data_IF_996519713202
#
_entry.id   IF_996519713202
#
_cell.length_a   1.000
_cell.length_b   1.000
_cell.length_c   1.000
_cell.angle_alpha   90.00
_cell.angle_beta   90.00
_cell.angle_gamma   90.00
#
_symmetry.space_group_name_H-M   'P 1'
#
loop_
_entity.id
_entity.type
_entity.pdbx_description
1 polymer ?
#
# COMPACT_ATOMS: atom_id res chain seq x y z
N UNK A 1 29.13 30.44 -8.53
CA UNK A 1 28.17 29.10 -7.95
C UNK A 1 26.57 29.58 -8.72
N UNK A 2 26.74 28.18 -9.65
CA UNK A 2 25.37 28.39 -10.66
C UNK A 2 24.68 27.30 -9.98
N UNK A 3 23.82 27.33 -9.99
CA UNK A 3 22.53 26.73 -9.48
C UNK A 3 22.19 26.12 -10.74
N UNK A 4 22.09 24.63 -10.91
CA UNK A 4 21.70 23.99 -12.15
C UNK A 4 20.38 23.63 -11.45
N UNK A 5 19.40 24.39 -12.15
CA UNK A 5 18.22 24.20 -12.06
C UNK A 5 17.83 23.15 -13.78
N UNK A 6 17.80 21.58 -12.52
CA UNK A 6 17.61 20.44 -13.43
C UNK A 6 16.04 20.33 -13.47
N UNK A 7 15.52 20.53 -14.69
CA UNK A 7 13.92 20.70 -15.14
C UNK A 7 14.05 18.97 -14.44
N UNK A 8 12.98 18.86 -13.28
CA UNK A 8 12.81 17.45 -13.68
C UNK A 8 11.24 17.16 -14.35
N UNK A 9 11.72 16.00 -15.16
CA UNK A 9 11.15 15.34 -15.71
C UNK A 9 9.32 14.83 -14.66
N UNK A 10 8.20 15.22 -14.98
CA UNK A 10 7.34 15.00 -14.40
C UNK A 10 7.52 13.13 -14.51
N UNK A 11 7.52 12.88 -12.54
CA UNK A 11 7.54 11.76 -12.31
C UNK A 11 6.60 10.61 -12.81
N UNK A 12 7.30 9.73 -13.66
CA UNK A 12 6.07 8.63 -14.11
C UNK A 12 5.71 8.25 -13.61
N UNK A 13 4.10 7.53 -14.00
CA UNK A 13 3.13 6.64 -13.48
C UNK A 13 3.13 5.52 -13.93
N UNK A 14 3.22 4.60 -13.01
CA UNK A 14 3.33 3.17 -13.28
C UNK A 14 1.76 2.75 -12.64
N UNK A 15 1.11 2.16 -13.77
CA UNK A 15 -0.54 1.30 -12.97
C UNK A 15 -0.09 -0.41 -12.78
N UNK A 16 -0.58 -1.02 -11.72
CA UNK A 16 -0.12 -1.92 -10.95
C UNK A 16 -2.35 -3.27 -11.28
N UNK A 17 -1.94 -3.84 -11.96
CA UNK A 17 -2.67 -5.01 -11.95
C UNK A 17 -2.48 -6.06 -11.72
N UNK A 18 -3.86 -6.94 -11.37
CA UNK A 18 -3.76 -8.23 -10.29
C UNK A 18 -3.25 -8.83 -11.52
N UNK A 19 -2.70 -10.26 -11.46
CA UNK A 19 -2.46 -11.49 -12.35
C UNK A 19 -2.92 -12.98 -11.18
N UNK A 20 -2.86 -13.38 -12.08
CA UNK A 20 -2.52 -15.06 -11.62
C UNK A 20 -0.87 -15.59 -12.19
N UNK A 21 -0.53 -16.32 -10.82
CA UNK A 21 0.66 -15.97 -11.18
C UNK A 21 0.89 -17.58 -10.58
N UNK A 22 2.25 -18.37 -10.84
CA UNK A 22 2.72 -19.68 -10.17
C UNK A 22 3.09 -19.53 -8.99
N UNK A 23 3.43 -20.13 -7.84
CA UNK A 23 3.81 -19.74 -6.85
C UNK A 23 5.15 -19.21 -6.16
N UNK A 24 6.15 -20.06 -7.49
CA UNK A 24 7.59 -19.90 -6.84
C UNK A 24 7.40 -18.30 -7.81
N UNK A 25 6.83 -17.57 -8.36
CA UNK A 25 6.95 -16.49 -8.89
C UNK A 25 6.96 -14.85 -7.23
N UNK A 26 6.15 -15.73 -6.73
CA UNK A 26 5.76 -14.88 -5.40
C UNK A 26 6.51 -15.27 -4.43
N UNK A 27 7.52 -15.72 -4.18
CA UNK A 27 8.67 -16.16 -3.37
C UNK A 27 9.51 -14.85 -3.14
N UNK A 28 10.36 -14.76 -1.97
CA UNK A 28 10.94 -13.49 -2.02
C UNK A 28 12.65 -13.21 -2.80
N UNK A 29 12.58 -14.70 -3.02
CA UNK A 29 13.86 -14.84 -4.17
C UNK A 29 13.95 -13.70 -5.96
N UNK A 30 12.57 -14.27 -5.99
CA UNK A 30 11.91 -13.51 -7.15
C UNK A 30 11.40 -11.95 -6.92
N UNK A 31 11.70 -11.43 -6.07
CA UNK A 31 11.50 -9.84 -5.21
C UNK A 31 9.94 -9.43 -5.98
N UNK A 32 9.05 -9.76 -5.61
CA UNK A 32 7.81 -10.26 -6.18
C UNK A 32 6.95 -8.43 -5.82
N UNK A 33 6.07 -7.98 -6.91
CA UNK A 33 5.35 -7.15 -6.64
C UNK A 33 3.92 -8.41 -6.48
N UNK A 34 3.13 -8.08 -5.36
CA UNK A 34 1.78 -8.76 -5.14
C UNK A 34 0.83 -9.09 -3.96
N UNK A 35 -0.33 -9.34 -4.27
CA UNK A 35 -1.38 -8.41 -3.51
C UNK A 35 -1.56 -9.90 -2.74
N UNK A 36 -2.06 -9.89 -0.83
CA UNK A 36 -2.65 -10.84 -0.47
C UNK A 36 -1.23 -11.89 -0.29
N UNK A 37 -1.71 -13.15 0.39
CA UNK A 37 -0.61 -14.28 0.96
C UNK A 37 -0.07 -14.15 2.16
N UNK A 38 1.21 -13.85 1.98
CA UNK A 38 2.20 -13.98 3.09
C UNK A 38 3.43 -12.73 2.87
N UNK A 39 3.38 -11.79 3.31
CA UNK A 39 5.04 -11.23 2.89
C UNK A 39 6.08 -12.03 2.85
N UNK A 40 6.48 -11.38 1.32
CA UNK A 40 8.09 -12.01 0.55
C UNK A 40 9.09 -10.94 1.13
N UNK A 41 9.18 -11.19 2.42
CA UNK A 41 10.78 -10.17 2.99
C UNK A 41 11.78 -10.41 2.30
N UNK A 42 12.36 -9.46 2.01
CA UNK A 42 13.86 -9.51 1.74
C UNK A 42 14.68 -9.58 2.31
N UNK A 43 14.40 -9.50 3.76
CA UNK A 43 15.40 -10.05 4.87
C UNK A 43 14.81 -10.67 6.60
N UNK A 44 15.22 -11.69 6.74
CA UNK A 44 14.60 -11.46 8.42
C UNK A 44 14.96 -10.69 8.99
N UNK A 45 16.23 -9.82 8.74
CA UNK A 45 16.42 -8.61 9.67
C UNK A 45 16.14 -7.17 9.56
N UNK A 46 15.57 -6.97 10.99
CA UNK A 46 15.17 -5.46 11.43
C UNK A 46 13.73 -6.16 10.48
N UNK A 47 12.90 -6.78 10.69
CA UNK A 47 11.72 -7.19 10.70
C UNK A 47 10.82 -6.11 12.18
N UNK A 48 9.61 -5.41 11.27
CA UNK A 48 8.57 -5.14 12.23
C UNK A 48 8.57 -5.75 13.33
N UNK A 49 8.53 -5.27 14.89
CA UNK A 49 7.93 -6.13 15.63
C UNK A 49 6.88 -5.86 15.81
N UNK A 50 5.92 -7.08 17.29
CA UNK A 50 4.34 -7.48 16.87
C UNK A 50 3.74 -6.52 16.99
N UNK A 51 4.18 -5.41 18.29
CA UNK A 51 3.24 -4.37 18.31
C UNK A 51 2.74 -3.05 17.19
N UNK A 52 4.09 -3.26 16.03
CA UNK A 52 4.28 -2.64 15.01
C UNK A 52 2.74 -3.37 14.03
N UNK A 53 2.87 -4.63 14.34
CA UNK A 53 2.16 -5.49 13.30
C UNK A 53 0.81 -5.34 13.78
N UNK A 54 0.32 -4.59 14.51
CA UNK A 54 -1.29 -4.30 15.31
C UNK A 54 -1.90 -3.35 14.86
N UNK A 55 -2.82 -3.13 14.66
CA UNK A 55 -4.29 -2.02 14.38
C UNK A 55 -4.12 -1.18 15.54
N UNK A 56 -4.07 0.07 15.15
CA UNK A 56 -3.87 1.18 16.55
C UNK A 56 -5.19 1.00 17.32
N UNK A 57 -6.53 0.69 16.71
CA UNK A 57 -8.06 0.76 16.95
C UNK A 57 -7.98 -0.50 17.82
N UNK A 58 -8.12 -1.55 17.10
CA UNK A 58 -8.34 -2.90 18.26
C UNK A 58 -7.91 -3.95 18.66
N UNK A 59 -5.92 -3.89 18.43
CA UNK A 59 -5.31 -4.16 18.59
C UNK A 59 -5.05 -5.55 18.41
N UNK A 60 -5.90 -6.27 16.93
CA UNK A 60 -5.42 -7.47 16.32
C UNK A 60 -4.71 -7.43 16.03
N UNK A 61 -3.85 -8.38 14.96
CA UNK A 61 -3.02 -8.35 14.22
C UNK A 61 -3.49 -8.02 13.05
N UNK A 62 -2.43 -7.30 12.21
CA UNK A 62 -2.78 -6.70 10.97
C UNK A 62 -2.50 -8.03 9.90
N UNK A 63 -3.27 -7.85 8.97
CA UNK A 63 -3.30 -8.86 7.34
C UNK A 63 -2.25 -7.67 6.62
N UNK A 64 -1.50 -8.95 5.94
CA UNK A 64 -0.72 -8.51 4.87
C UNK A 64 -1.48 -8.25 3.49
N UNK A 65 -1.51 -6.68 3.56
CA UNK A 65 -2.78 -6.58 2.16
C UNK A 65 -1.44 -6.42 0.38
N UNK A 66 -0.52 -5.91 0.46
CA UNK A 66 0.41 -6.01 -0.92
C UNK A 66 1.66 -5.63 -0.60
N UNK A 67 2.33 -6.12 -1.52
CA UNK A 67 4.00 -5.28 -1.52
C UNK A 67 4.26 -4.88 -2.99
N UNK A 68 4.91 -3.85 -2.87
CA UNK A 68 5.39 -3.41 -4.04
C UNK A 68 6.69 -3.05 -4.12
N UNK A 69 7.81 -3.95 -4.98
CA UNK A 69 8.85 -3.94 -5.49
C UNK A 69 9.72 -3.03 -6.43
N UNK A 70 10.11 -1.68 -5.60
CA UNK A 70 9.92 -0.41 -5.95
C UNK A 70 12.43 -0.01 -5.76
N UNK A 71 12.79 -0.36 -6.70
CA UNK A 71 14.21 -0.08 -6.37
C UNK A 71 14.07 1.54 -7.18
N UNK A 72 15.43 1.88 -6.52
CA UNK A 72 15.89 3.22 -6.58
C UNK A 72 17.01 2.95 -7.39
N UNK A 73 16.75 3.46 -8.59
CA UNK A 73 18.22 3.46 -9.81
C UNK A 73 19.08 4.25 -9.37
N UNK A 74 20.34 4.15 -8.86
CA UNK A 74 21.61 4.79 -9.01
C UNK A 74 22.00 5.00 -6.98
N UNK A 75 21.06 4.13 -6.74
CA UNK A 75 21.71 4.09 -5.44
C UNK A 75 21.70 2.73 -4.94
N UNK A 76 23.09 2.48 -3.78
CA UNK A 76 23.58 0.99 -3.96
C UNK A 76 22.58 0.23 -3.00
N UNK A 77 22.23 1.15 -1.52
CA UNK A 77 21.68 0.76 -0.66
C UNK A 77 20.36 0.22 -1.01
N UNK A 78 19.41 0.60 -1.36
CA UNK A 78 18.33 0.60 -2.22
C UNK A 78 18.02 0.26 -3.49
N UNK A 79 18.78 -0.89 -4.08
CA UNK A 79 19.07 -1.80 -5.53
C UNK A 79 17.69 -2.41 -4.78
N UNK A 80 17.95 -3.60 -4.07
CA UNK A 80 16.60 -4.19 -3.87
C UNK A 80 15.92 -3.12 -2.85
N UNK A 81 13.97 -2.84 -2.99
CA UNK A 81 13.70 -2.15 -2.25
C UNK A 81 11.92 -2.83 -2.37
N UNK A 82 10.92 -3.07 -1.57
CA UNK A 82 10.01 -3.35 -0.95
C UNK A 82 9.18 -2.64 -0.08
N UNK A 83 8.14 -1.83 -0.43
CA UNK A 83 7.05 -1.45 0.38
C UNK A 83 5.68 -2.34 0.56
N UNK A 84 5.38 -2.85 2.11
CA UNK A 84 4.70 -3.38 2.23
C UNK A 84 3.68 -2.86 2.90
N UNK A 85 2.40 -3.39 2.60
CA UNK A 85 1.60 -2.08 3.09
C UNK A 85 0.58 -3.54 4.16
N UNK A 86 0.17 -3.19 5.10
CA UNK A 86 -0.86 -4.01 6.24
C UNK A 86 -1.83 -3.26 6.13
N UNK A 87 -2.68 -3.76 6.49
CA UNK A 87 -4.26 -3.22 6.78
C UNK A 87 -4.90 -4.09 7.90
N UNK A 88 -5.97 -3.34 8.70
CA UNK A 88 -6.84 -3.99 9.81
C UNK A 88 -8.35 -5.15 9.04
N UNK A 89 -8.47 -6.13 9.75
CA UNK A 89 -9.39 -6.89 8.95
C UNK A 89 -10.53 -6.80 9.70
N UNK A 90 -10.62 -5.47 10.64
CA UNK A 90 -12.12 -5.11 11.34
C UNK A 90 -12.71 -4.17 10.80
N UNK A 91 -13.96 -4.23 10.34
CA UNK A 91 -14.35 -3.15 9.47
C UNK A 91 -15.05 -1.94 10.03
N UNK A 92 -15.30 -2.42 11.25
CA UNK A 92 -15.22 -0.79 12.22
C UNK A 92 -14.14 -0.32 12.66
N UNK A 93 -12.98 -0.32 12.00
CA UNK A 93 -11.54 0.23 12.05
C UNK A 93 -11.29 0.91 11.38
N UNK A 94 -12.27 0.98 10.05
CA UNK A 94 -12.00 1.46 9.04
C UNK A 94 -13.06 3.34 8.87
N UNK A 95 -12.32 4.14 9.38
CA UNK A 95 -13.36 5.43 9.25
C UNK A 95 -12.32 6.84 8.31
N UNK A 96 -13.48 7.12 7.75
CA UNK A 96 -12.72 8.08 6.59
C UNK A 96 -11.61 9.69 7.67
N UNK A 97 -10.71 9.11 6.56
CA UNK A 97 -9.03 10.02 6.41
C UNK A 97 -8.97 9.79 7.71
N UNK A 98 -8.74 8.35 8.39
CA UNK A 98 -7.88 7.58 9.35
C UNK A 98 -7.01 6.23 8.46
N UNK A 99 -6.19 7.18 8.98
CA UNK A 99 -4.83 5.57 8.28
C UNK A 99 -4.30 4.91 9.48
N UNK A 100 -4.87 4.83 11.05
CA UNK A 100 -5.17 4.08 12.01
C UNK A 100 -4.58 2.38 12.06
N UNK A 101 -5.68 1.59 10.78
CA UNK A 101 -5.92 0.71 10.80
C UNK A 101 -5.32 -0.06 9.61
N UNK A 102 -3.93 0.97 9.01
CA UNK A 102 -3.23 0.53 7.86
C UNK A 102 -1.51 0.92 7.95
N UNK A 103 -1.18 -0.15 8.11
CA UNK A 103 0.95 0.67 8.04
C UNK A 103 1.67 0.22 7.03
N UNK A 104 2.67 1.03 6.76
CA UNK A 104 3.29 0.80 5.54
C UNK A 104 4.73 0.07 6.03
N UNK A 105 5.76 -0.12 5.78
CA UNK A 105 6.84 -1.33 6.07
C UNK A 105 7.72 -0.21 4.72
N UNK A 106 8.86 -0.29 5.04
CA UNK A 106 10.16 -0.40 3.63
C UNK A 106 11.12 -1.66 3.97
N UNK A 107 11.42 -2.31 3.22
CA UNK A 107 12.72 -3.20 3.68
C UNK A 107 13.58 -2.76 2.30
N UNK A 108 14.85 -2.58 2.68
CA UNK A 108 15.92 -2.45 1.51
C UNK A 108 16.93 -3.25 1.70
N UNK A 109 18.03 -3.57 0.58
CA UNK A 109 19.31 -4.30 0.67
C UNK A 109 19.94 -3.76 -0.46
N UNK A 110 21.12 -3.70 -0.50
CA UNK A 110 22.10 -3.29 -1.44
C UNK A 110 22.35 -4.51 -2.56
N UNK A 111 22.47 -4.19 -3.66
CA UNK A 111 23.05 -4.96 -5.09
C UNK A 111 23.71 -6.54 -4.01
N UNK A 112 24.78 -5.85 -3.66
CA UNK A 112 25.90 -7.34 -2.79
C UNK A 112 25.17 -7.09 -1.61
N UNK A 113 25.10 -8.16 -1.16
CA UNK A 113 24.29 -8.27 0.26
C UNK A 113 24.51 -9.92 0.29
N UNK A 114 24.33 -10.49 1.44
CA UNK A 114 24.18 -12.21 1.89
C UNK A 114 23.33 -12.90 1.68
N UNK A 115 21.91 -12.45 1.58
CA UNK A 115 20.56 -12.63 1.00
C UNK A 115 20.29 -13.59 -0.61
N UNK A 116 20.75 -12.52 -1.29
CA UNK A 116 21.19 -13.04 -2.40
C UNK A 116 21.97 -12.83 -3.60
N UNK A 117 22.36 -14.11 -4.26
CA UNK A 117 23.23 -13.81 -5.76
C UNK A 117 23.24 -12.66 -6.34
N UNK A 118 24.46 -12.10 -6.73
CA UNK A 118 24.67 -10.92 -7.53
C UNK A 118 23.56 -11.03 -8.82
N UNK A 119 23.17 -11.97 -9.69
CA UNK A 119 22.73 -12.66 -10.68
C UNK A 119 21.17 -12.18 -10.48
N UNK A 120 20.56 -11.55 -11.50
CA UNK A 120 18.91 -11.73 -11.56
C UNK A 120 18.65 -13.14 -11.44
N UNK A 121 17.41 -13.13 -10.58
CA UNK A 121 16.86 -14.94 -10.82
C UNK A 121 16.67 -15.26 -11.47
N UNK A 122 15.94 -16.43 -12.24
CA UNK A 122 15.74 -17.33 -12.97
C UNK A 122 14.51 -17.28 -13.22
N UNK A 123 14.38 -16.76 -14.30
CA UNK A 123 12.98 -16.93 -15.45
C UNK A 123 11.96 -17.94 -15.43
N UNK A 124 12.67 -19.23 -15.70
CA UNK A 124 11.78 -20.18 -15.48
C UNK A 124 11.97 -20.88 -13.41
N UNK A 125 11.15 -21.91 -13.62
CA UNK A 125 10.84 -22.27 -12.37
C UNK A 125 12.18 -22.93 -11.89
N UNK A 126 13.03 -23.04 -11.05
CA UNK A 126 14.21 -23.99 -10.32
C UNK A 126 13.37 -25.04 -10.06
N UNK A 127 14.54 -26.28 -10.97
CA UNK A 127 14.82 -27.32 -10.78
C UNK A 127 14.53 -27.90 -9.51
N UNK A 128 15.48 -26.96 -8.71
CA UNK A 128 15.56 -27.44 -7.05
C UNK A 128 14.46 -27.39 -6.18
N UNK A 129 14.53 -28.43 -5.09
CA UNK A 129 13.62 -28.31 -4.25
C UNK A 129 13.07 -27.04 -3.88
N UNK A 130 11.33 -27.41 -3.01
CA UNK A 130 10.74 -26.07 -3.08
C UNK A 130 11.07 -25.65 -1.24
N UNK A 131 12.03 -26.15 -0.80
CA UNK A 131 12.70 -26.44 0.75
C UNK A 131 14.44 -25.63 0.56
N UNK A 132 14.90 -25.66 -0.63
CA UNK A 132 15.69 -24.53 -1.16
C UNK A 132 15.74 -23.13 -0.81
N UNK A 133 14.73 -22.65 -1.00
CA UNK A 133 14.26 -21.26 -1.40
C UNK A 133 14.48 -20.61 0.21
N UNK A 134 14.02 -21.56 1.23
CA UNK A 134 14.20 -21.23 2.81
C UNK A 134 15.66 -20.91 3.07
N UNK A 135 16.72 -21.72 2.40
CA UNK A 135 18.18 -21.29 2.88
C UNK A 135 18.41 -20.30 2.17
N UNK A 136 18.06 -19.40 1.53
CA UNK A 136 18.54 -17.61 0.99
C UNK A 136 18.42 -16.82 2.12
N UNK A 137 17.29 -17.10 3.38
CA UNK A 137 17.58 -16.41 4.19
C UNK A 137 18.37 -16.96 5.07
N UNK A 138 19.81 -16.25 5.39
CA UNK A 138 20.54 -16.55 6.45
C UNK A 138 19.85 -16.70 8.08
N UNK A 139 20.06 -17.77 8.88
CA UNK A 139 19.63 -17.91 10.25
C UNK A 139 20.02 -17.35 11.11
N UNK A 140 18.93 -15.99 10.88
CA UNK A 140 18.73 -14.78 11.64
C UNK A 140 18.12 -15.28 13.18
N UNK A 141 17.64 -16.41 13.65
CA UNK A 141 17.11 -17.05 14.69
C UNK A 141 15.99 -16.30 14.62
N UNK A 142 15.28 -15.57 13.65
CA UNK A 142 13.78 -15.11 14.01
C UNK A 142 12.85 -16.15 13.58
N UNK A 143 12.08 -16.82 13.84
CA UNK A 143 10.80 -17.62 13.51
C UNK A 143 9.52 -16.44 13.17
N UNK A 144 8.75 -16.97 12.10
CA UNK A 144 7.33 -16.11 11.50
C UNK A 144 6.40 -17.41 11.56
N UNK A 145 5.43 -16.60 11.79
CA UNK A 145 4.30 -16.81 12.03
C UNK A 145 3.79 -17.83 11.03
N UNK A 146 3.34 -19.16 11.67
CA UNK A 146 2.64 -20.40 10.27
C UNK A 146 1.01 -19.39 9.88
N UNK A 147 0.93 -18.55 10.17
CA UNK A 147 -0.33 -18.01 9.76
C UNK A 147 -0.16 -16.95 8.80
N UNK A 148 0.24 -15.88 9.39
CA UNK A 148 0.83 -14.77 8.64
C UNK A 148 1.73 -14.47 8.05
N UNK A 149 3.09 -15.18 8.46
CA UNK A 149 4.59 -14.91 7.82
C UNK A 149 5.27 -13.67 8.42
N UNK A 150 4.25 -13.02 9.44
CA UNK A 150 5.22 -12.07 10.35
C UNK A 150 5.99 -12.96 11.73
N UNK A 151 6.73 -12.02 11.97
CA UNK A 151 7.67 -12.21 13.45
C UNK A 151 7.12 -13.14 14.24
N UNK A 152 7.53 -14.02 14.76
CA UNK A 152 6.60 -14.68 15.99
C UNK A 152 7.54 -15.02 16.72
N UNK A 153 6.84 -15.37 18.04
CA UNK A 153 7.62 -15.25 19.58
C UNK A 153 6.36 -16.99 20.30
N UNK A 154 5.98 -16.90 19.62
CA UNK A 154 4.69 -17.94 20.23
C UNK A 154 4.62 -19.48 19.86
N UNK A 155 5.50 -20.63 20.03
CA UNK A 155 5.53 -21.51 19.72
C UNK A 155 4.53 -22.61 20.47
N UNK A 156 3.66 -23.45 19.64
CA UNK A 156 3.25 -24.81 19.74
C UNK A 156 3.89 -25.42 20.80
N UNK A 157 3.40 -25.33 22.31
CA UNK A 157 4.00 -26.13 23.27
C UNK A 157 3.99 -27.56 23.17
N UNK A 158 3.17 -28.26 22.25
CA UNK A 158 2.80 -29.57 21.94
C UNK A 158 3.85 -30.00 21.48
N UNK A 159 4.14 -29.82 20.04
CA UNK A 159 4.94 -30.20 18.71
C UNK A 159 6.33 -29.45 18.98
N UNK A 160 6.30 -28.14 18.68
CA UNK A 160 7.64 -27.01 19.03
C UNK A 160 8.23 -26.77 17.80
N UNK A 161 7.23 -27.16 16.53
CA UNK A 161 7.57 -26.93 15.19
C UNK A 161 7.09 -25.84 14.79
N UNK A 162 5.64 -25.25 15.09
CA UNK A 162 5.40 -24.26 14.24
C UNK A 162 5.32 -22.95 15.16
N UNK A 163 5.36 -21.91 14.86
CA UNK A 163 5.67 -20.39 15.38
C UNK A 163 4.34 -19.56 15.25
N UNK A 164 3.74 -18.43 16.11
CA UNK A 164 2.96 -17.28 15.70
C UNK A 164 3.42 -16.17 16.22
N UNK A 165 2.66 -15.07 16.09
CA UNK A 165 2.85 -14.00 15.92
C UNK A 165 2.18 -13.54 17.45
N UNK A 166 0.74 -14.14 18.03
CA UNK A 166 0.19 -14.70 18.89
C UNK A 166 -0.89 -15.33 18.81
N UNK A 167 -1.56 -15.30 20.54
CA UNK A 167 -2.24 -16.15 20.75
C UNK A 167 -3.64 -16.19 19.48
N UNK A 168 -4.10 -15.11 19.15
CA UNK A 168 -5.21 -15.09 18.13
C UNK A 168 -4.50 -15.82 16.70
N UNK A 169 -3.52 -15.70 16.49
CA UNK A 169 -3.16 -17.05 15.17
C UNK A 169 -2.65 -18.16 15.35
N UNK A 170 -2.19 -18.50 16.76
CA UNK A 170 -2.33 -19.56 17.72
C UNK A 170 -3.34 -20.56 17.58
N UNK A 171 -4.63 -19.67 17.90
CA UNK A 171 -6.19 -19.99 17.85
C UNK A 171 -6.99 -20.50 16.67
N UNK A 172 -6.05 -19.72 15.74
CA UNK A 172 -7.15 -19.76 14.68
C UNK A 172 -6.65 -20.97 13.94
N UNK A 173 -5.12 -20.86 13.79
CA UNK A 173 -4.47 -22.52 13.32
C UNK A 173 -4.59 -23.57 14.14
N UNK A 174 -5.15 -23.48 15.58
CA UNK A 174 -5.50 -24.43 16.07
C UNK A 174 -6.99 -25.42 15.92
N UNK A 175 -7.75 -24.20 15.59
CA UNK A 175 -9.28 -24.29 15.31
C UNK A 175 -9.19 -24.82 13.97
N UNK A 176 -9.31 -24.55 12.72
CA UNK A 176 -8.81 -24.73 11.75
C UNK A 176 -8.46 -26.38 10.81
N UNK A 177 -7.09 -26.48 11.99
CA UNK A 177 -6.10 -27.51 10.82
C UNK A 177 -5.04 -28.06 12.25
N UNK A 178 -4.14 -27.34 13.02
CA UNK A 178 -2.96 -27.46 13.89
C UNK A 178 -3.69 -28.59 14.46
N UNK A 179 -4.92 -28.65 15.39
CA UNK A 179 -4.73 -29.52 15.78
C UNK A 179 -5.25 -31.48 15.65
N UNK A 180 -5.49 -31.48 14.47
CA UNK A 180 -5.51 -32.59 13.83
C UNK A 180 -3.72 -32.89 13.74
N UNK A 181 -3.05 -31.99 13.08
CA UNK A 181 -1.78 -32.14 12.40
C UNK A 181 -0.94 -32.16 13.53
N UNK A 182 -1.05 -31.98 14.42
CA UNK A 182 0.11 -31.21 15.52
C UNK A 182 1.02 -32.46 16.16
N UNK A 183 2.06 -32.65 15.84
CA UNK A 183 3.08 -34.16 15.76
C UNK A 183 2.92 -35.18 14.96
N UNK A 184 2.26 -34.56 13.72
CA UNK A 184 2.26 -35.27 12.73
C UNK A 184 3.59 -34.92 12.04
N UNK A 185 4.48 -35.95 10.82
CA UNK A 185 5.36 -35.61 10.43
C UNK A 185 5.13 -34.79 8.92
N UNK A 186 3.61 -35.10 8.37
CA UNK A 186 3.22 -34.49 7.36
C UNK A 186 2.27 -33.16 7.88
N UNK A 187 3.38 -31.93 7.87
CA UNK A 187 2.43 -30.82 7.82
C UNK A 187 1.67 -30.25 6.30
N UNK A 188 0.34 -30.40 6.42
CA UNK A 188 -0.15 -30.14 5.05
C UNK A 188 0.06 -28.52 4.93
N UNK A 189 1.09 -28.39 3.30
CA UNK A 189 1.40 -27.17 3.21
C UNK A 189 0.14 -26.59 2.27
N UNK A 190 -1.19 -26.75 2.80
CA UNK A 190 -2.58 -26.41 2.13
C UNK A 190 -3.01 -25.51 3.33
N UNK A 191 -2.60 -24.13 3.49
CA UNK A 191 -3.20 -23.32 4.73
C UNK A 191 -3.58 -22.39 3.63
N UNK A 192 -4.77 -22.65 3.11
CA UNK A 192 -5.95 -21.39 2.94
C UNK A 192 -6.29 -21.15 4.65
N UNK A 193 -5.22 -19.69 4.90
CA UNK A 193 -5.66 -19.40 6.14
C UNK A 193 -6.82 -18.71 5.79
N UNK A 194 -7.62 -18.65 6.73
CA UNK A 194 -8.73 -17.79 6.72
C UNK A 194 -8.49 -16.39 6.92
N UNK A 195 -7.48 -15.87 7.67
CA UNK A 195 -7.33 -14.90 7.88
C UNK A 195 -6.12 -13.61 6.57
N UNK A 196 -5.55 -14.53 5.78
CA UNK A 196 -5.07 -14.20 4.30
C UNK A 196 -6.08 -13.41 3.76
N UNK A 197 -5.79 -12.65 2.75
CA UNK A 197 -6.44 -12.44 1.33
C UNK A 197 -5.96 -13.11 0.09
N UNK A 198 -6.28 -13.61 -0.68
CA UNK A 198 -6.13 -14.46 -1.97
C UNK A 198 -5.03 -13.67 -2.41
N UNK A 199 -3.51 -14.31 -3.09
CA UNK A 199 -2.44 -14.36 -3.27
C UNK A 199 -2.78 -14.29 -5.00
N UNK A 200 -1.73 -12.91 -5.27
CA UNK A 200 -2.23 -12.71 -6.74
C UNK A 200 -0.65 -11.90 -7.06
N UNK A 201 0.15 -12.58 -8.64
CA UNK A 201 1.08 -10.91 -8.75
C UNK A 201 0.27 -9.79 -8.82
N UNK A 202 1.05 -8.68 -8.35
CA UNK A 202 0.92 -7.28 -8.88
C UNK A 202 2.01 -7.08 -10.20
N UNK A 203 1.27 -7.19 -11.50
CA UNK A 203 2.30 -6.77 -12.73
C UNK A 203 2.07 -5.03 -13.14
N UNK A 204 2.86 -4.46 -13.26
CA UNK A 204 3.05 -3.04 -13.21
C UNK A 204 3.23 -2.65 -14.93
N UNK A 205 3.03 -1.66 -15.57
CA UNK A 205 2.66 -0.92 -16.72
C UNK A 205 2.50 0.31 -16.24
N UNK A 206 3.97 1.15 -17.50
CA UNK A 206 3.48 2.36 -17.68
C UNK A 206 1.93 3.37 -17.81
N UNK A 207 1.54 4.09 -16.95
CA UNK A 207 0.56 4.64 -17.89
C UNK A 207 0.65 5.63 -19.16
N UNK A 208 -0.15 5.15 -20.14
CA UNK A 208 0.08 5.91 -21.58
C UNK A 208 -0.50 7.46 -21.31
N UNK A 209 0.68 8.60 -21.86
CA UNK A 209 0.39 9.65 -21.68
C UNK A 209 -0.90 9.89 -22.63
N UNK A 210 -2.01 10.51 -22.58
CA UNK A 210 -3.16 10.87 -22.77
C UNK A 210 -2.58 12.01 -23.33
N UNK A 211 -2.31 12.82 -24.39
CA UNK A 211 -2.41 14.00 -24.93
C UNK A 211 -3.33 14.92 -24.44
N UNK A 212 -3.35 15.20 -23.78
CA UNK A 212 -4.57 16.21 -22.43
C UNK A 212 -3.96 17.47 -22.80
N UNK A 213 -4.47 17.76 -24.27
CA UNK A 213 -4.83 19.48 -24.62
C UNK A 213 -4.79 20.15 -23.82
N UNK A 214 -2.97 21.05 -23.81
CA UNK A 214 -3.10 22.28 -22.60
C UNK A 214 -4.44 22.83 -22.15
N UNK A 215 -4.94 22.27 -20.98
CA UNK A 215 -6.02 23.17 -20.13
C UNK A 215 -5.41 24.40 -19.53
N UNK A 216 -4.74 25.56 -19.98
CA UNK A 216 -4.00 25.72 -19.21
C UNK A 216 -4.65 26.84 -17.90
N UNK A 217 -4.26 26.37 -17.31
CA UNK A 217 -4.60 26.96 -15.70
C UNK A 217 -4.13 28.50 -15.50
N UNK A 218 -5.12 28.94 -15.94
CA UNK A 218 -5.02 31.06 -16.09
C UNK A 218 -5.01 31.26 -14.25
N UNK A 219 -3.71 31.23 -13.96
CA UNK A 219 -3.18 31.79 -12.81
C UNK A 219 -4.41 33.26 -13.15
N UNK A 220 -4.92 33.66 -12.54
CA UNK A 220 -5.53 34.45 -12.17
C UNK A 220 -6.53 34.65 -11.11
N UNK A 221 -6.56 35.03 -9.77
CA UNK A 221 -6.93 35.63 -8.64
C UNK A 221 -6.02 36.38 -7.93
N UNK A 222 -5.45 37.01 -7.95
CA UNK A 222 -5.41 38.20 -6.25
C UNK A 222 -6.63 39.45 -6.17
N UNK A 223 -7.23 38.98 -5.24
CA UNK A 223 -7.64 40.04 -4.16
C UNK A 223 -7.91 39.37 -3.33
N UNK A 224 -7.65 40.37 -2.39
CA UNK A 224 -8.04 40.73 -0.78
C UNK A 224 -9.26 40.76 -0.50
N UNK A 225 -9.91 40.39 0.68
CA UNK A 225 -10.63 41.65 1.41
C UNK A 225 -11.15 39.90 2.54
N UNK A 226 -10.86 40.58 3.80
CA UNK A 226 -11.44 40.19 5.08
C UNK A 226 -12.47 40.68 5.17
N UNK A 227 -13.79 39.82 5.85
CA UNK A 227 -15.13 39.83 6.62
C UNK A 227 -16.08 38.70 6.93
N UNK A 228 -15.26 39.02 8.09
CA UNK A 228 -16.29 38.17 9.23
C UNK A 228 -17.70 38.61 9.36
N UNK A 229 -18.47 37.27 9.33
CA UNK A 229 -19.47 37.67 10.42
C UNK A 229 -20.01 35.54 10.22
N UNK A 230 -20.29 35.71 11.49
CA UNK A 230 -21.18 34.88 11.96
C UNK A 230 -22.51 34.77 11.64
N UNK A 231 -23.42 33.88 10.64
CA UNK A 231 -24.66 33.86 10.30
C UNK A 231 -25.08 32.38 10.74
N UNK A 232 -25.89 32.50 11.63
CA UNK A 232 -26.77 31.18 12.24
C UNK A 232 -27.73 30.69 11.28
N UNK A 233 -28.11 29.48 11.82
CA UNK A 233 -28.84 28.36 10.35
C UNK A 233 -30.24 28.90 10.24
N UNK A 234 -30.91 29.94 10.40
CA UNK A 234 -32.14 30.34 10.21
C UNK A 234 -32.41 31.31 9.21
N UNK A 235 -31.49 31.75 8.64
CA UNK A 235 -31.62 32.40 7.47
C UNK A 235 -31.81 32.13 6.02
N UNK A 236 -31.30 30.84 5.94
CA UNK A 236 -31.41 29.59 4.92
C UNK A 236 -32.79 29.66 3.84
N UNK A 237 -33.61 29.57 5.00
CA UNK A 237 -35.66 28.98 4.17
C UNK A 237 -36.07 30.57 3.81
N UNK A 238 -35.49 31.55 4.55
CA UNK A 238 -36.61 32.58 3.50
C UNK A 238 -35.33 33.32 1.74
N UNK A 239 -35.20 32.69 1.81
CA UNK A 239 -34.23 33.13 0.38
C UNK A 239 -34.59 31.98 -0.51
N UNK A 240 -35.65 31.02 -0.67
CA UNK A 240 -35.60 30.46 -1.41
C UNK A 240 -36.84 30.74 -2.41
N UNK A 241 -37.52 31.65 -1.76
CA UNK A 241 -38.78 32.51 -2.64
C UNK A 241 -38.58 33.11 -3.58
N UNK A 242 -37.47 33.73 -4.00
CA UNK A 242 -36.90 34.80 -4.94
C UNK A 242 -35.69 34.92 -5.98
N UNK A 243 -35.42 33.73 -5.96
CA UNK A 243 -34.17 33.84 -7.28
C UNK A 243 -35.32 33.16 -8.42
N UNK A 244 -34.56 34.20 -9.52
CA UNK A 244 -35.45 34.18 -10.82
C UNK A 244 -34.99 32.41 -11.65
N UNK A 245 -35.25 32.02 -12.19
CA UNK A 245 -35.25 31.08 -12.51
C UNK A 245 -33.76 30.86 -13.51
N UNK A 246 -33.27 31.92 -13.93
CA UNK A 246 -31.73 31.89 -14.88
C UNK A 246 -30.94 31.82 -13.38
N UNK A 247 -30.95 32.24 -11.83
CA UNK A 247 -29.79 31.91 -11.08
C UNK A 247 -29.58 30.66 -10.53
N UNK A 248 -31.13 29.99 -10.66
CA UNK A 248 -31.12 28.54 -10.57
C UNK A 248 -30.55 27.77 -11.73
N UNK A 249 -30.41 28.22 -12.67
CA UNK A 249 -29.58 27.71 -14.13
C UNK A 249 -28.23 27.94 -13.81
N UNK A 250 -27.48 29.40 -13.30
CA UNK A 250 -26.39 29.82 -13.08
C UNK A 250 -25.67 28.75 -11.96
N UNK A 251 -26.19 28.58 -11.06
CA UNK A 251 -26.28 27.76 -9.64
C UNK A 251 -26.04 26.14 -10.35
N UNK A 252 -26.79 25.51 -11.06
CA UNK A 252 -26.34 24.49 -11.47
C UNK A 252 -25.74 24.17 -12.46
N UNK A 253 -25.17 25.28 -13.04
CA UNK A 253 -23.95 25.76 -14.10
C UNK A 253 -22.65 25.44 -13.53
N UNK A 254 -22.59 25.59 -11.91
CA UNK A 254 -21.25 26.25 -11.08
C UNK A 254 -20.91 24.98 -10.56
N UNK A 255 -20.00 24.26 -11.28
CA UNK A 255 -19.54 22.93 -10.99
C UNK A 255 -18.94 22.86 -9.64
N UNK A 256 -18.96 22.59 -8.29
CA UNK A 256 -18.45 22.78 -7.02
C UNK A 256 -16.64 22.69 -7.50
N UNK A 257 -15.56 22.62 -7.03
CA UNK A 257 -14.53 22.09 -6.88
C UNK A 257 -14.34 20.82 -6.67
N UNK A 258 -15.47 20.26 -6.08
CA UNK A 258 -14.95 18.88 -5.42
C UNK A 258 -15.76 18.08 -6.89
N UNK A 259 -16.78 18.39 -7.48
CA UNK A 259 -17.08 17.99 -9.20
C UNK A 259 -16.08 17.92 -9.69
N UNK A 260 -15.14 18.93 -10.25
CA UNK A 260 -13.97 18.61 -10.75
C UNK A 260 -12.68 17.75 -10.42
N UNK A 261 -12.44 18.03 -9.05
CA UNK A 261 -11.25 17.05 -8.38
C UNK A 261 -12.02 15.67 -9.20
N UNK A 262 -13.59 14.89 -8.90
CA UNK A 262 -13.90 13.61 -9.01
C UNK A 262 -14.01 13.31 -10.28
N UNK A 263 -14.35 14.44 -11.39
CA UNK A 263 -14.32 13.96 -13.27
C UNK A 263 -13.11 13.99 -13.60
N UNK A 264 -12.24 14.27 -12.87
CA UNK A 264 -10.57 14.47 -13.06
C UNK A 264 -10.48 13.07 -12.57
N UNK A 265 -10.82 12.95 -11.70
CA UNK A 265 -10.27 11.12 -11.29
C UNK A 265 -10.49 10.27 -11.50
N UNK A 266 -12.22 10.36 -12.44
CA UNK A 266 -13.12 9.12 -13.20
C UNK A 266 -12.26 9.81 -14.70
N UNK A 267 -11.73 10.48 -15.05
CA UNK A 267 -11.42 10.35 -16.41
C UNK A 267 -10.18 9.59 -16.69
N UNK A 268 -9.15 10.39 -15.30
CA UNK A 268 -7.83 9.40 -15.39
C UNK A 268 -7.86 8.18 -14.97
N UNK A 269 -9.17 7.41 -14.54
CA UNK A 269 -9.00 6.11 -14.09
C UNK A 269 -9.76 5.45 -15.13
N UNK A 270 -10.45 5.81 -16.25
CA UNK A 270 -11.26 5.47 -17.42
C UNK A 270 -10.64 4.29 -18.38
N UNK A 271 -9.12 4.92 -18.87
CA UNK A 271 -8.89 3.90 -19.49
C UNK A 271 -8.46 2.80 -19.01
N UNK A 272 -8.25 2.36 -17.83
CA UNK A 272 -7.99 1.26 -16.78
C UNK A 272 -8.33 1.06 -15.91
N UNK A 273 -9.91 0.64 -15.86
CA UNK A 273 -10.32 0.86 -15.02
C UNK A 273 -10.17 -0.52 -14.00
N UNK A 274 -9.13 -1.25 -14.07
CA UNK A 274 -9.00 -2.51 -13.34
C UNK A 274 -7.51 -2.57 -12.68
N UNK A 275 -6.93 -0.91 -12.70
CA UNK A 275 -5.69 -0.77 -11.36
C UNK A 275 -6.35 -0.78 -10.72
N UNK A 276 -5.39 -1.21 -9.62
CA UNK A 276 -5.02 -1.70 -7.93
C UNK A 276 -4.48 -0.95 -7.47
N UNK A 277 -3.49 -0.54 -7.88
CA UNK A 277 -2.01 0.33 -7.86
C UNK A 277 -1.82 1.58 -8.51
N UNK A 278 -1.43 2.71 -8.40
CA UNK A 278 -1.10 3.64 -9.13
C UNK A 278 0.71 4.16 -8.38
N UNK A 279 1.49 4.07 -8.97
CA UNK A 279 3.10 4.32 -8.54
C UNK A 279 3.50 5.53 -8.96
N UNK A 280 3.82 6.38 -8.03
CA UNK A 280 4.85 7.41 -8.75
C UNK A 280 5.58 7.94 -7.95
N UNK A 281 6.96 7.81 -7.73
CA UNK A 281 7.92 7.97 -6.23
C UNK A 281 8.37 9.72 -6.63
N UNK A 282 7.36 10.31 -5.81
CA UNK A 282 7.65 12.26 -5.98
C UNK A 282 6.77 12.79 -6.55
N UNK A 283 5.55 11.64 -7.06
CA UNK A 283 4.63 12.77 -7.78
C UNK A 283 3.64 13.22 -6.96
N UNK A 284 2.44 12.80 -7.53
CA UNK A 284 0.97 13.48 -6.17
C UNK A 284 0.14 12.08 -6.79
N UNK A 285 -1.09 12.50 -5.54
CA UNK A 285 -1.83 11.44 -5.26
C UNK A 285 -3.35 11.73 -6.22
N UNK A 286 -3.54 11.09 -6.79
CA UNK A 286 -5.03 11.06 -7.32
C UNK A 286 -6.04 11.35 -6.76
N UNK A 287 -6.49 12.33 -6.40
CA UNK A 287 -7.58 12.29 -5.66
C UNK A 287 -8.94 12.21 -5.85
N UNK A 288 -10.00 12.02 -5.01
CA UNK A 288 -11.03 11.38 -5.44
C UNK A 288 -12.26 12.56 -5.17
N UNK A 289 -11.81 13.32 -4.05
CA UNK A 289 -12.35 14.94 -3.71
C UNK A 289 -11.07 15.87 -3.52
N UNK A 290 -12.25 16.86 -3.21
CA UNK A 290 -11.09 18.17 -2.50
C UNK A 290 -11.35 18.25 -1.40
N UNK A 291 -11.93 17.63 -0.59
CA UNK A 291 -12.08 17.42 0.92
C UNK A 291 -10.87 16.73 1.12
N UNK A 292 -10.63 17.12 2.49
CA UNK A 292 -9.63 16.76 3.71
C UNK A 292 -8.20 16.41 2.95
N UNK A 293 -7.70 16.82 1.55
CA UNK A 293 -6.50 16.71 1.22
C UNK A 293 -5.67 17.67 2.20
N UNK A 294 -4.98 16.34 2.30
CA UNK A 294 -3.51 16.93 3.82
C UNK A 294 -2.53 17.83 2.96
N UNK A 295 -2.29 18.67 3.87
CA UNK A 295 -1.24 19.74 3.79
C UNK A 295 0.07 19.54 4.22
N UNK A 296 1.03 20.48 3.26
CA UNK A 296 2.60 19.59 3.77
C UNK A 296 2.82 19.35 5.33
N UNK A 297 2.01 20.40 6.26
CA UNK A 297 2.00 20.30 7.88
C UNK A 297 1.49 19.22 8.35
N UNK A 298 0.41 18.64 7.32
CA UNK A 298 0.04 17.37 8.16
C UNK A 298 0.37 16.16 7.71
N UNK A 299 1.35 16.34 6.94
CA UNK A 299 2.36 14.95 6.84
C UNK A 299 3.41 14.79 7.91
N UNK A 300 3.54 13.51 8.42
CA UNK A 300 4.68 13.65 9.52
C UNK A 300 5.98 13.64 8.62
N UNK A 301 6.91 14.49 9.33
CA UNK A 301 8.20 14.08 9.30
C UNK A 301 8.78 12.52 9.64
N UNK A 302 10.16 12.51 9.01
CA UNK A 302 10.56 10.82 9.27
C UNK A 302 10.90 11.26 10.49
N UNK A 303 11.42 10.23 11.20
CA UNK A 303 12.60 10.05 12.98
C UNK A 303 13.47 10.51 12.40
N UNK A 304 14.05 10.66 11.37
CA UNK A 304 15.38 11.01 10.70
C UNK A 304 15.23 12.68 10.75
N UNK A 305 13.90 13.18 10.55
CA UNK A 305 13.83 14.93 10.12
C UNK A 305 14.23 14.84 8.70
N UNK A 306 13.48 14.12 7.84
CA UNK A 306 13.84 14.10 6.29
C UNK A 306 12.33 14.13 5.99
N UNK A 307 11.80 15.02 5.25
CA UNK A 307 10.54 15.30 5.00
C UNK A 307 9.96 13.73 3.77
N UNK A 308 9.03 13.35 4.12
CA UNK A 308 8.12 12.19 3.07
C UNK A 308 7.83 12.54 1.78
N UNK A 309 7.92 12.09 0.82
CA UNK A 309 7.36 12.20 -0.42
C UNK A 309 6.43 11.38 -0.96
N UNK A 310 4.77 11.31 -1.49
CA UNK A 310 4.14 10.79 -1.93
C UNK A 310 4.80 9.36 -3.10
N UNK A 311 4.20 8.41 -3.00
CA UNK A 311 4.88 7.29 -3.95
C UNK A 311 4.03 6.19 -4.11
N UNK A 312 2.94 5.70 -3.62
CA UNK A 312 2.11 5.17 -4.57
C UNK A 312 0.57 5.04 -3.65
N UNK A 313 -0.33 4.92 -4.46
CA UNK A 313 -1.90 5.31 -4.03
C UNK A 313 -2.35 3.70 -4.37
N UNK A 314 -3.42 3.13 -3.19
CA UNK A 314 -4.18 1.90 -3.76
C UNK A 314 -5.31 1.95 -4.44
N UNK A 315 -5.60 1.89 -5.27
CA UNK A 315 -7.49 2.31 -6.17
C UNK A 315 -8.22 1.10 -5.71
N UNK A 316 -9.34 1.33 -5.35
CA UNK A 316 -10.10 0.05 -4.68
C UNK A 316 -11.04 0.03 -6.27
N UNK A 317 -10.87 -0.87 -7.24
CA UNK A 317 -12.10 -0.61 -8.61
C UNK A 317 -13.04 -0.96 -7.84
N UNK A 318 -14.54 0.02 -7.63
CA UNK A 318 -15.96 -0.30 -7.61
C UNK A 318 -16.71 -1.68 -8.06
#
# INVERSE_FOLDING_TARGET
>A
MMSSDRGESPAEVVLGFLEEAEPWRLRSAQFPSKVGGKPAWLSLRGLPCLPELECDRCRLPMAFLLQVYAPISGQDWSFHRSLLLFCCKTPECYTLNDSSCMKVFRSQLPRRNEFYPYDPPPEEEPLSDPESDQRVLPVSGVKLCWVCGCPGNKGCSRCHTVTYCGKNHQMLHWKHTHKKECGSQEVSLVTTSVFLFPETELVTEPEEEEDDGKEEDTKKDEGEEEGSTTKTDEDCLSLAETLAETDLEEMAMCETKDMKVFQRFKKRIAPEPHQVVRYSRGGSPLWVSSQHIPSDQDIPQCTCGAERTFEFQVVTAQ
#
